data_IF_712063151737
#
_entry.id   IF_712063151737
#
_cell.length_a   1.000
_cell.length_b   1.000
_cell.length_c   1.000
_cell.angle_alpha   90.00
_cell.angle_beta   90.00
_cell.angle_gamma   90.00
#
_symmetry.space_group_name_H-M   'P 1'
#
loop_
_entity.id
_entity.type
_entity.pdbx_description
1 polymer ?
#
# COMPACT_ATOMS: atom_id res chain seq x y z
N UNK A 1 7.18 -1.28 49.63
CA UNK A 1 7.80 -0.05 49.47
C UNK A 1 8.31 -0.33 47.74
N UNK A 2 9.19 -1.52 47.54
CA UNK A 2 9.43 -1.61 45.79
C UNK A 2 8.28 -1.65 45.43
N UNK A 3 7.54 -2.12 45.52
CA UNK A 3 6.63 -2.57 44.29
C UNK A 3 5.71 -1.70 43.82
N UNK A 4 5.28 -0.26 45.07
CA UNK A 4 4.97 0.59 44.45
C UNK A 4 5.79 1.64 43.95
N UNK A 5 7.03 1.65 44.00
CA UNK A 5 7.91 2.66 43.11
C UNK A 5 7.87 2.35 41.82
N UNK A 6 7.71 0.76 41.83
CA UNK A 6 8.33 -0.02 40.28
C UNK A 6 6.60 0.27 39.49
N UNK A 7 5.74 -0.08 40.40
CA UNK A 7 4.33 0.59 39.47
C UNK A 7 4.47 1.81 39.45
N UNK A 8 4.51 2.36 40.28
CA UNK A 8 4.75 4.43 40.12
C UNK A 8 5.20 4.62 38.69
N UNK A 9 6.57 3.89 38.65
CA UNK A 9 7.44 4.20 37.28
C UNK A 9 6.39 3.88 36.01
N UNK A 10 5.56 2.41 36.05
CA UNK A 10 5.37 1.79 34.99
C UNK A 10 3.92 2.44 34.32
N UNK A 11 3.22 3.50 35.25
CA UNK A 11 2.34 4.52 35.41
C UNK A 11 3.18 5.03 34.60
N UNK A 12 4.20 5.69 34.58
CA UNK A 12 4.40 7.29 34.02
C UNK A 12 5.02 7.02 32.69
N UNK A 13 5.76 5.39 32.41
CA UNK A 13 6.30 4.93 31.41
C UNK A 13 5.30 4.82 30.27
N UNK A 14 4.30 4.29 30.19
CA UNK A 14 3.18 3.83 29.33
C UNK A 14 2.83 4.77 28.69
N UNK A 15 2.00 6.00 29.24
CA UNK A 15 1.91 6.70 28.39
C UNK A 15 2.80 7.22 26.79
N UNK A 16 4.28 7.17 26.95
CA UNK A 16 5.66 7.13 26.16
C UNK A 16 5.51 6.13 25.38
N UNK A 17 5.13 4.84 25.76
CA UNK A 17 5.16 3.74 25.17
C UNK A 17 3.77 3.49 24.41
N UNK A 18 2.60 3.90 24.76
CA UNK A 18 1.36 3.63 24.03
C UNK A 18 1.44 5.01 22.94
N UNK A 19 1.94 5.68 23.09
CA UNK A 19 1.59 7.46 22.09
C UNK A 19 2.66 6.79 21.01
N UNK A 20 2.44 5.86 20.07
CA UNK A 20 3.34 5.69 18.66
C UNK A 20 2.52 7.10 18.00
N UNK A 21 4.32 7.75 17.90
CA UNK A 21 4.28 8.93 16.72
C UNK A 21 3.54 8.92 15.76
N UNK A 22 2.16 9.39 15.66
CA UNK A 22 1.05 9.43 14.83
C UNK A 22 1.47 10.21 13.59
N UNK A 23 1.88 9.65 12.70
CA UNK A 23 2.52 10.25 10.88
C UNK A 23 1.91 10.97 10.82
N UNK A 24 3.12 12.70 10.29
CA UNK A 24 2.51 13.95 9.97
C UNK A 24 2.03 13.50 8.79
N UNK A 25 1.82 12.65 8.15
CA UNK A 25 1.36 12.40 7.14
C UNK A 25 0.68 10.61 6.98
N UNK A 26 -0.73 10.80 7.07
CA UNK A 26 -1.29 9.28 7.43
C UNK A 26 -1.47 9.07 5.51
N UNK A 27 -1.28 7.88 5.61
CA UNK A 27 -1.36 7.68 4.17
C UNK A 27 -2.92 7.04 3.72
N UNK A 28 -3.14 7.46 2.12
CA UNK A 28 -4.77 6.44 1.89
C UNK A 28 -4.56 5.82 1.44
N UNK A 29 -5.43 5.14 1.21
CA UNK A 29 -5.24 3.21 1.21
C UNK A 29 -5.94 3.21 0.16
N UNK A 30 -5.13 2.89 -1.35
CA UNK A 30 -6.02 2.54 -2.78
C UNK A 30 -5.98 1.25 -2.65
N UNK A 31 -6.75 0.55 -3.97
CA UNK A 31 -6.69 -0.51 -4.28
C UNK A 31 -6.60 -0.73 -5.65
N UNK A 32 -5.78 -1.63 -6.33
CA UNK A 32 -5.87 -1.52 -7.94
C UNK A 32 -5.98 -3.00 -8.26
N UNK A 33 -6.64 -3.27 -9.59
CA UNK A 33 -7.10 -4.50 -9.78
C UNK A 33 -5.72 -4.92 -11.03
N UNK A 34 -5.81 -6.27 -10.65
CA UNK A 34 -4.68 -6.90 -11.51
C UNK A 34 -5.57 -8.15 -12.86
N UNK A 35 -5.60 -7.74 -13.45
CA UNK A 35 -6.24 -9.13 -14.59
C UNK A 35 -5.41 -9.59 -15.10
N UNK A 36 -5.22 -10.82 -15.68
CA UNK A 36 -4.59 -11.52 -16.35
C UNK A 36 -4.83 -11.57 -17.77
N UNK A 37 -4.05 -10.84 -18.71
CA UNK A 37 -4.41 -10.22 -19.98
C UNK A 37 -3.17 -10.05 -21.00
N UNK A 38 -3.32 -9.66 -22.20
CA UNK A 38 -1.58 -9.51 -23.15
C UNK A 38 -1.46 -8.51 -23.04
N UNK A 39 -2.26 -7.43 -22.01
CA UNK A 39 -2.02 -6.19 -21.82
C UNK A 39 -1.33 -6.05 -20.44
N UNK A 40 -1.50 -6.95 -19.31
CA UNK A 40 -0.87 -7.03 -18.00
C UNK A 40 0.32 -7.91 -17.82
N UNK A 41 1.33 -7.29 -17.28
CA UNK A 41 2.19 -8.42 -16.88
C UNK A 41 2.77 -8.91 -15.55
N UNK A 42 2.79 -9.75 -15.27
CA UNK A 42 2.84 -10.30 -13.69
C UNK A 42 4.42 -11.11 -13.64
N UNK A 43 5.78 -10.93 -13.38
CA UNK A 43 6.81 -11.40 -13.55
C UNK A 43 7.70 -11.74 -12.00
N UNK A 44 7.21 -12.98 -11.71
CA UNK A 44 7.99 -14.18 -10.39
C UNK A 44 9.09 -13.32 -10.59
N UNK A 45 10.15 -13.57 -9.37
CA UNK A 45 11.37 -13.30 -9.18
C UNK A 45 12.22 -12.36 -9.29
N UNK A 46 11.38 -11.33 -9.60
CA UNK A 46 11.76 -9.65 -10.35
C UNK A 46 12.97 -9.18 -8.76
N UNK A 47 13.90 -8.83 -9.17
CA UNK A 47 15.20 -7.92 -8.21
C UNK A 47 14.84 -6.41 -8.61
N UNK A 48 14.22 -6.16 -7.48
CA UNK A 48 14.09 -4.55 -7.43
C UNK A 48 14.47 -4.09 -5.70
N UNK A 49 15.84 -3.18 -6.14
CA UNK A 49 16.16 -2.77 -4.61
C UNK A 49 16.83 -3.63 -3.73
N UNK A 50 17.75 -4.83 -4.47
CA UNK A 50 18.08 -5.64 -3.49
C UNK A 50 16.64 -6.71 -2.91
N UNK A 51 15.67 -6.79 -3.46
CA UNK A 51 14.68 -7.67 -2.82
C UNK A 51 13.88 -8.16 -4.37
N UNK A 52 13.76 -9.58 -3.76
CA UNK A 52 12.90 -10.48 -4.62
C UNK A 52 11.97 -10.44 -4.54
N UNK A 53 10.89 -10.03 -5.68
CA UNK A 53 9.32 -10.18 -5.74
C UNK A 53 8.78 -10.49 -7.00
N UNK A 54 7.56 -9.58 -7.19
CA UNK A 54 6.66 -10.14 -7.87
C UNK A 54 6.61 -8.51 -8.59
N UNK A 55 7.02 -8.44 -9.32
CA UNK A 55 6.68 -6.97 -10.78
C UNK A 55 5.31 -7.27 -11.42
N UNK A 56 4.30 -6.36 -11.18
CA UNK A 56 3.10 -5.94 -11.84
C UNK A 56 3.25 -4.95 -13.19
N UNK A 57 2.84 -4.93 -14.13
CA UNK A 57 2.58 -4.05 -15.29
C UNK A 57 1.05 -4.32 -15.42
N UNK A 58 0.09 -3.01 -15.35
CA UNK A 58 -1.29 -2.62 -15.19
C UNK A 58 -1.40 -1.83 -15.93
N UNK A 59 -1.83 -2.06 -17.68
CA UNK A 59 -2.34 -0.78 -18.43
C UNK A 59 -3.89 -0.49 -17.69
N UNK A 60 -3.64 0.87 -17.35
CA UNK A 60 -4.97 1.50 -17.48
C UNK A 60 -5.60 1.67 -18.35
N UNK A 61 -6.83 2.70 -18.32
CA UNK A 61 -7.50 3.09 -19.25
C UNK A 61 -6.82 4.43 -20.11
N UNK A 62 -6.27 4.95 -19.60
CA UNK A 62 -5.33 5.98 -20.49
C UNK A 62 -4.24 5.36 -21.01
N UNK A 63 -4.15 4.18 -21.35
CA UNK A 63 -2.94 3.23 -21.55
C UNK A 63 -1.43 3.70 -21.50
N UNK A 64 -1.80 4.06 -20.08
CA UNK A 64 -0.42 4.20 -19.16
C UNK A 64 0.18 2.83 -18.72
N UNK A 65 0.89 2.96 -18.12
CA UNK A 65 1.29 1.34 -17.16
C UNK A 65 1.28 1.63 -15.52
N UNK A 66 0.79 1.11 -14.69
CA UNK A 66 1.15 1.14 -13.52
C UNK A 66 2.45 0.10 -13.30
N UNK A 67 3.63 0.60 -12.94
CA UNK A 67 4.52 -0.50 -12.85
C UNK A 67 4.70 -0.53 -10.90
N UNK A 68 4.21 -1.73 -10.64
CA UNK A 68 4.29 -2.04 -9.51
C UNK A 68 4.93 -3.13 -8.82
N UNK A 69 5.56 -3.48 -7.24
CA UNK A 69 6.36 -4.25 -6.86
C UNK A 69 6.17 -4.55 -5.60
N UNK A 70 5.52 -6.00 -5.80
CA UNK A 70 5.37 -6.57 -4.19
C UNK A 70 6.83 -7.50 -3.86
N UNK A 71 7.42 -7.29 -3.17
CA UNK A 71 8.63 -7.78 -2.41
C UNK A 71 7.93 -9.26 -1.34
N UNK A 72 8.83 -9.67 -1.65
CA UNK A 72 8.57 -11.57 -1.11
C UNK A 72 8.58 -11.66 0.69
N UNK A 73 9.19 -10.41 0.93
CA UNK A 73 9.44 -10.27 2.75
C UNK A 73 7.65 -9.44 3.23
N UNK A 74 7.23 -9.04 2.25
CA UNK A 74 5.97 -8.37 2.92
C UNK A 74 4.69 -9.72 2.52
N UNK A 75 3.89 -9.52 3.63
CA UNK A 75 3.17 -10.73 3.57
C UNK A 75 1.76 -10.85 2.46
N UNK A 76 1.38 -11.19 1.34
CA UNK A 76 0.48 -11.42 0.90
C UNK A 76 -0.65 -11.83 1.71
N UNK A 77 -2.03 -11.24 1.40
CA UNK A 77 -3.63 -12.18 2.12
C UNK A 77 -4.28 -12.72 0.83
N UNK A 78 -4.62 -14.01 1.05
CA UNK A 78 -5.80 -14.29 0.12
C UNK A 78 -7.15 -14.12 0.92
N UNK A 79 -7.81 -13.66 0.09
CA UNK A 79 -9.03 -13.26 0.93
C UNK A 79 -10.12 -13.71 -0.12
N UNK A 80 -11.62 -14.09 0.72
CA UNK A 80 -12.35 -14.16 0.14
C UNK A 80 -13.34 -13.32 -0.57
N UNK A 81 -14.41 -13.18 -2.37
CA UNK A 81 -14.30 -12.04 -2.44
C UNK A 81 -15.72 -10.93 -1.49
N UNK A 82 -16.36 -11.85 -0.23
CA UNK A 82 -17.44 -11.51 0.66
C UNK A 82 -16.77 -10.47 1.28
N UNK A 83 -15.77 -10.37 1.89
CA UNK A 83 -14.65 -9.33 2.91
C UNK A 83 -14.18 -8.34 1.44
N UNK A 84 -14.51 -8.50 0.55
CA UNK A 84 -14.16 -7.46 -0.45
C UNK A 84 -15.43 -6.32 -0.80
N UNK A 85 -16.79 -6.79 -0.26
CA UNK A 85 -17.84 -5.79 -0.74
C UNK A 85 -17.29 -4.12 -0.52
N UNK A 86 -17.01 -4.06 0.52
CA UNK A 86 -16.63 -2.67 0.96
C UNK A 86 -15.40 -2.27 0.23
N UNK A 87 -14.71 -2.36 -1.04
CA UNK A 87 -13.34 -1.41 -1.33
C UNK A 87 -13.67 -1.23 -2.55
N UNK A 88 -13.22 0.12 -2.91
CA UNK A 88 -12.95 0.73 -4.07
C UNK A 88 -11.91 0.74 -4.84
N UNK A 89 -12.21 0.30 -6.09
CA UNK A 89 -10.52 0.63 -7.00
C UNK A 89 -10.57 1.23 -7.71
N UNK A 90 -9.30 1.62 -7.92
CA UNK A 90 -9.13 3.35 -8.23
C UNK A 90 -8.24 2.35 -9.73
N UNK A 91 -8.51 3.72 -10.37
CA UNK A 91 -7.83 4.10 -11.78
C UNK A 91 -6.47 5.03 -11.83
N UNK A 92 -6.20 5.23 -12.73
CA UNK A 92 -4.81 6.24 -12.51
C UNK A 92 -5.02 7.65 -12.43
N UNK A 93 -6.02 7.89 -12.99
CA UNK A 93 -6.95 8.94 -12.53
C UNK A 93 -7.22 9.87 -11.60
N UNK A 94 -8.03 8.51 -10.76
CA UNK A 94 -8.63 8.80 -9.51
C UNK A 94 -7.25 8.91 -8.49
N UNK A 95 -6.05 8.30 -8.66
CA UNK A 95 -4.84 8.31 -7.67
C UNK A 95 -4.04 9.42 -8.26
N UNK A 96 -4.14 10.22 -9.06
CA UNK A 96 -3.30 10.94 -9.29
C UNK A 96 -4.29 12.43 -8.62
N UNK A 97 -6.02 12.26 -9.00
CA UNK A 97 -6.13 13.45 -8.46
C UNK A 97 -6.31 13.51 -6.84
N UNK A 98 -6.20 12.26 -6.33
CA UNK A 98 -6.00 12.19 -4.55
C UNK A 98 -4.82 12.60 -4.55
N UNK A 99 -4.12 12.06 -5.02
CA UNK A 99 -2.27 12.43 -4.60
C UNK A 99 -2.05 13.98 -5.08
N UNK A 100 -2.78 14.87 -5.69
CA UNK A 100 -2.72 16.32 -5.65
C UNK A 100 -3.32 17.21 -4.65
N UNK A 101 -4.33 16.37 -4.57
CA UNK A 101 -5.25 17.18 -3.51
C UNK A 101 -4.48 16.90 -2.52
N UNK A 102 -4.16 15.80 -2.13
CA UNK A 102 -3.58 15.41 -0.72
C UNK A 102 -1.96 16.13 -0.57
N UNK A 103 -1.65 16.38 -1.65
CA UNK A 103 0.16 17.29 -1.89
C UNK A 103 -0.30 18.55 -1.40
N UNK A 104 -1.43 18.94 -1.91
CA UNK A 104 -1.90 20.33 -1.90
C UNK A 104 -2.24 20.83 -0.09
N UNK A 105 -3.21 19.67 0.32
CA UNK A 105 -3.41 20.21 1.56
C UNK A 105 -2.53 20.13 2.79
N UNK A 106 -1.45 19.85 2.30
CA UNK A 106 -0.47 18.94 3.22
C UNK A 106 1.09 20.10 3.22
N UNK A 107 1.58 20.77 4.45
CA UNK A 107 2.79 21.23 3.96
C UNK A 107 4.02 21.13 3.73
N UNK A 108 4.69 20.60 2.65
CA UNK A 108 5.79 19.92 2.21
C UNK A 108 5.75 18.28 2.36
N UNK A 109 4.57 17.79 1.86
CA UNK A 109 4.94 16.38 1.91
C UNK A 109 5.31 15.71 1.04
N UNK A 110 5.41 14.05 1.41
CA UNK A 110 6.25 13.28 0.56
C UNK A 110 5.40 13.63 -0.85
N UNK A 111 5.91 13.43 -2.50
CA UNK A 111 5.26 14.44 -3.24
C UNK A 111 4.94 12.59 -4.27
N UNK A 112 5.43 11.41 -3.80
CA UNK A 112 5.40 10.17 -4.37
C UNK A 112 4.13 9.50 -4.21
N UNK A 113 3.39 8.62 -4.84
CA UNK A 113 2.67 7.88 -4.54
C UNK A 113 2.70 6.25 -3.49
N UNK A 114 4.16 6.20 -3.58
CA UNK A 114 4.42 5.99 -2.24
C UNK A 114 4.53 6.25 -0.86
N UNK A 115 4.59 7.55 -1.28
CA UNK A 115 4.62 8.82 0.37
C UNK A 115 3.16 8.86 0.61
N UNK A 116 2.21 9.12 -0.35
CA UNK A 116 0.41 9.18 -0.37
C UNK A 116 -0.09 7.62 0.10
N UNK A 117 0.34 7.24 -0.73
CA UNK A 117 -0.71 5.57 -0.32
C UNK A 117 -0.18 4.23 -0.07
N UNK A 118 -0.80 3.43 0.74
CA UNK A 118 -0.71 2.88 0.90
C UNK A 118 -1.67 1.93 0.04
N UNK A 119 -0.74 1.43 -1.55
CA UNK A 119 -1.32 0.65 -2.53
C UNK A 119 -1.06 -0.78 -2.57
N UNK A 120 -2.16 -1.33 -2.74
CA UNK A 120 -2.30 -2.98 -3.31
C UNK A 120 -3.21 -3.13 -4.76
N UNK A 121 -2.67 -4.20 -4.45
CA UNK A 121 -2.83 -4.81 -6.03
C UNK A 121 -3.66 -6.51 -6.01
N UNK A 122 -5.31 -6.36 -6.39
CA UNK A 122 -5.90 -7.36 -6.07
C UNK A 122 -5.89 -8.36 -7.31
N UNK A 123 -5.51 -9.16 -7.14
CA UNK A 123 -5.40 -10.31 -8.68
C UNK A 123 -6.80 -11.47 -8.47
N UNK A 124 -7.02 -11.60 -9.25
CA UNK A 124 -8.47 -11.76 -9.85
C UNK A 124 -7.92 -13.92 -9.69
N UNK A 125 -8.17 -14.73 -9.00
CA UNK A 125 -7.35 -16.15 -9.28
C UNK A 125 -8.54 -16.67 -10.07
N UNK A 126 -10.30 -16.38 -9.16
CA UNK A 126 -11.21 -16.73 -10.02
C UNK A 126 -12.65 -15.98 -9.07
N UNK A 127 -13.50 -16.17 -9.57
CA UNK A 127 -14.75 -15.60 -9.07
C UNK A 127 -14.75 -15.44 -7.72
N UNK A 128 -14.29 -16.19 -6.84
CA UNK A 128 -14.54 -15.89 -5.50
C UNK A 128 -12.79 -16.28 -4.63
N UNK A 129 -12.00 -15.83 -5.30
CA UNK A 129 -10.56 -15.83 -5.30
C UNK A 129 -10.00 -14.87 -5.39
N UNK A 130 -9.07 -13.83 -4.45
CA UNK A 130 -8.69 -13.11 -4.73
C UNK A 130 -7.32 -13.16 -3.43
N UNK A 131 -6.22 -12.76 -4.35
CA UNK A 131 -4.93 -12.51 -3.55
C UNK A 131 -4.67 -10.86 -3.69
N UNK A 132 -4.48 -10.17 -2.50
CA UNK A 132 -4.25 -9.16 -1.68
C UNK A 132 -2.68 -8.63 -1.50
N UNK A 133 -1.63 -8.14 -2.59
CA UNK A 133 -0.59 -7.95 -2.34
C UNK A 133 -0.54 -6.36 -1.99
N UNK A 134 0.57 -6.09 -0.69
CA UNK A 134 1.26 -4.78 -0.64
C UNK A 134 2.23 -4.40 -1.93
N UNK A 135 2.09 -3.36 -2.08
CA UNK A 135 3.07 -2.95 -3.39
C UNK A 135 3.19 -1.92 -3.20
N UNK A 136 4.74 -0.95 -4.07
CA UNK A 136 5.06 0.08 -4.06
C UNK A 136 5.10 0.19 -5.57
N UNK A 137 5.18 1.41 -5.67
CA UNK A 137 5.04 1.95 -6.95
C UNK A 137 6.56 1.95 -7.56
N UNK A 138 6.84 1.83 -8.88
CA UNK A 138 7.82 1.80 -9.61
C UNK A 138 7.91 2.78 -10.41
N UNK A 139 9.42 3.65 -11.03
CA UNK A 139 9.40 4.23 -11.83
C UNK A 139 7.84 5.51 -12.40
N UNK A 140 8.22 5.95 -10.99
CA UNK A 140 7.71 7.63 -11.06
C UNK A 140 8.46 8.53 -10.87
N UNK A 141 7.61 9.09 -12.65
CA UNK A 141 8.34 9.97 -13.29
C UNK A 141 7.68 11.18 -12.16
N UNK A 142 8.42 11.78 -11.28
CA UNK A 142 8.20 12.96 -10.80
C UNK A 142 8.36 14.37 -11.82
#
# INVERSE_FOLDING_TARGET
MAAIKVLSLLLILCPILSFGQKSVYPKDTIYVMFKKNEANRKITNWDYKKKNGVYFSIKDKSSKHLSLFYPYTEKADTLCIEKLKDFHLSDLEEINEKRNRWIFDNKRPPATRNGVFQTYVIEVISDNKFVKYPVIWRNERI
#
